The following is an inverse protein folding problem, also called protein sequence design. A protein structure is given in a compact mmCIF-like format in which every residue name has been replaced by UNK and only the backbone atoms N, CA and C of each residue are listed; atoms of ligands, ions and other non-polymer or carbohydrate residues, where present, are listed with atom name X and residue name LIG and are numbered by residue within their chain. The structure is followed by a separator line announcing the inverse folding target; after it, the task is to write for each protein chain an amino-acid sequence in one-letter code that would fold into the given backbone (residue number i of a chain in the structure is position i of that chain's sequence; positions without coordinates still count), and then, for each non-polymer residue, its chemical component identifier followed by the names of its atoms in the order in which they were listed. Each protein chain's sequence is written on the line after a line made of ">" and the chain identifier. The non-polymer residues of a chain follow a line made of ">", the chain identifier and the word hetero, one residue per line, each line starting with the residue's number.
data_IF_396922777361
#
_entry.id   IF_396922777361
#
_cell.length_a   1.000
_cell.length_b   1.000
_cell.length_c   1.000
_cell.angle_alpha   90.00
_cell.angle_beta   90.00
_cell.angle_gamma   90.00
#
_symmetry.space_group_name_H-M   'P 1'
#
loop_
_entity.id
_entity.type
_entity.pdbx_description
1 polymer ?
#
# COMPACT_ATOMS: atom_id res chain seq x y z
N UNK A 1 -2.94 -15.95 11.04
CA UNK A 1 -2.09 -15.96 10.33
C UNK A 1 -2.51 -14.80 9.15
N UNK A 2 -1.60 -13.84 8.99
CA UNK A 2 -2.49 -13.13 7.96
C UNK A 2 -0.94 -12.78 6.85
N UNK A 3 -1.59 -12.74 5.76
CA UNK A 3 -0.74 -12.20 4.42
C UNK A 3 -0.76 -10.67 4.29
N UNK A 4 0.36 -9.95 4.20
CA UNK A 4 0.51 -8.46 4.03
C UNK A 4 0.98 -8.62 2.68
N UNK A 5 0.10 -7.41 1.61
CA UNK A 5 0.85 -6.86 0.52
C UNK A 5 1.04 -5.49 0.45
N UNK A 6 2.55 -5.55 -0.45
CA UNK A 6 2.95 -3.87 -0.30
C UNK A 6 3.00 -3.34 -1.50
N UNK A 7 3.47 -2.21 -1.63
CA UNK A 7 3.20 -1.32 -2.76
C UNK A 7 4.45 -1.95 -3.44
N UNK A 8 5.02 -2.99 -3.46
CA UNK A 8 6.37 -3.59 -4.24
C UNK A 8 5.64 -4.21 -5.18
N UNK A 9 4.31 -4.63 -5.28
CA UNK A 9 3.77 -5.43 -6.36
C UNK A 9 3.02 -4.40 -6.98
N UNK A 10 2.80 -4.95 -8.34
CA UNK A 10 2.15 -4.20 -9.31
C UNK A 10 0.49 -4.15 -8.88
N UNK A 11 0.02 -3.11 -9.28
CA UNK A 11 -1.23 -3.32 -9.40
C UNK A 11 -1.95 -4.19 -9.25
N UNK A 12 -1.73 -4.48 -10.97
CA UNK A 12 -2.41 -5.87 -11.11
C UNK A 12 -2.35 -6.94 -10.62
N UNK A 13 -1.53 -7.38 -10.20
CA UNK A 13 -1.33 -8.44 -9.14
C UNK A 13 -2.02 -7.78 -7.74
N UNK A 14 -2.06 -7.38 -7.01
CA UNK A 14 -2.37 -6.38 -6.26
C UNK A 14 -3.84 -6.71 -6.08
N UNK A 15 -5.23 -6.38 -7.24
CA UNK A 15 -6.24 -6.06 -7.01
C UNK A 15 -6.26 -7.83 -7.63
N UNK A 16 -5.97 -9.11 -7.99
CA UNK A 16 -6.26 -10.14 -7.78
C UNK A 16 -5.90 -10.93 -6.53
N UNK A 17 -5.10 -10.52 -5.40
CA UNK A 17 -4.60 -11.35 -4.40
C UNK A 17 -5.47 -10.78 -2.89
N UNK A 18 -6.34 -9.92 -3.25
CA UNK A 18 -6.74 -8.88 -2.00
C UNK A 18 -7.83 -9.65 -1.78
N UNK A 19 -8.46 -10.71 -3.41
CA UNK A 19 -9.45 -11.68 -2.47
C UNK A 19 -9.63 -12.55 -2.28
N UNK A 20 -8.44 -12.91 -2.74
CA UNK A 20 -7.86 -14.59 -2.52
C UNK A 20 -7.03 -14.82 -0.63
N UNK A 21 -6.14 -14.19 -0.35
CA UNK A 21 -5.32 -14.31 0.54
C UNK A 21 -4.68 -13.13 1.28
N UNK A 22 -4.69 -11.39 0.92
CA UNK A 22 -4.55 -10.75 1.33
C UNK A 22 -5.28 -10.49 2.31
N UNK A 23 -4.71 -10.14 3.95
CA UNK A 23 -5.24 -9.96 5.06
C UNK A 23 -5.24 -7.80 5.51
N UNK A 24 -3.98 -7.66 4.98
CA UNK A 24 -3.26 -6.43 5.05
C UNK A 24 -2.91 -5.79 3.70
N UNK A 25 -2.81 -4.76 2.99
CA UNK A 25 -2.41 -4.42 2.30
C UNK A 25 -1.92 -2.73 2.27
N UNK A 26 -0.85 -2.04 1.95
CA UNK A 26 -0.22 -0.78 2.00
C UNK A 26 -0.81 -0.11 0.82
N UNK A 27 -0.83 1.35 1.21
CA UNK A 27 -1.45 2.26 0.05
C UNK A 27 -0.83 3.77 0.47
N UNK A 28 -0.24 4.24 -0.52
CA UNK A 28 0.15 5.44 -0.04
C UNK A 28 1.70 5.69 0.29
N UNK A 29 2.29 4.40 0.14
CA UNK A 29 3.65 4.43 0.77
C UNK A 29 4.58 5.63 0.19
N UNK A 30 5.27 6.59 1.16
CA UNK A 30 6.38 6.93 1.01
C UNK A 30 7.86 6.48 1.32
N UNK A 31 8.87 6.27 0.55
CA UNK A 31 9.85 5.01 0.66
C UNK A 31 11.21 6.31 1.00
N UNK A 32 10.82 7.28 0.93
CA UNK A 32 12.50 8.28 0.85
C UNK A 32 12.50 8.10 2.74
N UNK A 33 13.59 8.02 3.39
CA UNK A 33 14.22 8.15 4.50
C UNK A 33 14.01 9.78 4.97
N UNK A 34 13.69 10.40 5.66
CA UNK A 34 13.70 11.63 6.62
C UNK A 34 12.26 12.33 5.73
N UNK A 35 11.68 13.31 6.39
CA UNK A 35 10.57 14.11 6.21
C UNK A 35 11.23 15.47 5.60
N UNK A 36 12.48 15.65 5.37
CA UNK A 36 12.72 16.77 4.86
C UNK A 36 12.38 17.01 3.31
N UNK A 37 11.93 18.55 2.65
CA UNK A 37 11.81 18.61 1.59
C UNK A 37 13.00 19.18 0.86
N UNK A 38 13.94 17.66 0.38
CA UNK A 38 15.13 18.08 -0.85
C UNK A 38 15.01 16.52 -1.51
N UNK A 39 15.24 17.33 -2.28
CA UNK A 39 15.25 16.12 -3.83
C UNK A 39 16.42 15.63 -3.80
N UNK A 40 16.97 15.34 -2.68
CA UNK A 40 17.95 13.91 -3.02
C UNK A 40 17.65 12.62 -3.58
N UNK A 41 17.95 12.36 -4.73
CA UNK A 41 17.10 10.98 -5.49
C UNK A 41 18.18 9.57 -5.17
N UNK A 42 18.64 9.89 -3.49
CA UNK A 42 19.44 9.09 -2.95
C UNK A 42 18.53 8.11 -1.52
N UNK A 43 18.20 7.17 -1.66
CA UNK A 43 17.71 6.43 -0.85
C UNK A 43 16.02 6.19 -0.71
N UNK A 44 15.37 5.87 -1.64
CA UNK A 44 14.26 4.85 -1.75
C UNK A 44 14.90 3.74 -1.59
N UNK A 45 14.14 3.25 -0.15
CA UNK A 45 14.58 1.86 0.33
C UNK A 45 14.04 0.72 -0.56
N UNK A 46 13.16 1.15 -1.56
CA UNK A 46 12.33 0.03 -2.19
C UNK A 46 11.76 0.77 -3.60
N UNK A 47 11.81 0.64 -4.56
CA UNK A 47 10.99 1.17 -5.80
C UNK A 47 9.57 0.13 -5.47
N UNK A 48 8.86 1.55 -6.02
CA UNK A 48 7.56 1.79 -5.80
C UNK A 48 6.34 1.10 -6.80
N UNK A 49 6.09 0.06 -7.25
CA UNK A 49 5.33 -0.99 -8.30
C UNK A 49 3.94 -0.59 -8.47
N UNK A 50 3.26 0.17 -7.53
CA UNK A 50 1.71 0.61 -7.32
C UNK A 50 2.06 1.97 -6.72
N UNK A 51 1.88 3.17 -7.66
CA UNK A 51 1.88 4.46 -7.63
C UNK A 51 0.36 5.16 -6.92
N UNK A 52 -0.91 3.87 -7.09
CA UNK A 52 -1.94 4.78 -6.42
C UNK A 52 -1.88 4.97 -5.10
N UNK A 53 -2.67 6.23 -5.11
CA UNK A 53 -2.65 6.96 -4.04
C UNK A 53 -3.78 5.89 -2.43
N UNK A 54 -3.74 6.44 -1.29
CA UNK A 54 -4.94 5.65 -0.64
C UNK A 54 -6.42 5.40 -0.86
N UNK A 55 -6.56 6.37 -1.32
CA UNK A 55 -8.05 6.90 -2.41
C UNK A 55 -8.45 6.36 -3.56
N UNK A 56 -7.56 5.79 -4.46
CA UNK A 56 -7.74 4.80 -5.45
C UNK A 56 -7.91 3.73 -4.95
N UNK A 57 -6.85 2.82 -3.90
CA UNK A 57 -6.56 2.07 -3.41
C UNK A 57 -8.19 1.59 -2.33
N UNK A 58 -8.68 2.29 -1.73
CA UNK A 58 -10.20 2.06 -0.87
C UNK A 58 -11.34 2.48 -2.21
N UNK A 59 -11.27 2.83 -3.03
CA UNK A 59 -12.11 2.72 -4.24
C UNK A 59 -11.76 1.20 -4.95
N UNK A 60 -11.04 1.15 -5.19
CA UNK A 60 -10.47 -0.59 -5.78
C UNK A 60 -11.36 -1.67 -5.11
N UNK A 61 -10.85 -1.59 -3.42
CA UNK A 61 -11.20 -2.30 -2.12
C UNK A 61 -13.08 -2.61 -2.62
N UNK A 62 -13.64 -0.98 -2.04
CA UNK A 62 -15.04 -1.10 -2.59
C UNK A 62 -15.47 -1.43 -3.79
N UNK A 63 -15.19 -1.29 -4.77
CA UNK A 63 -15.64 -1.79 -6.50
C UNK A 63 -15.10 -3.21 -6.59
N UNK A 64 -14.32 -4.49 -5.39
CA UNK A 64 -14.48 -5.82 -5.14
C UNK A 64 -15.33 -6.11 -4.52
N UNK A 65 -16.34 -5.35 -3.50
CA UNK A 65 -17.16 -5.65 -2.86
C UNK A 65 -16.66 -6.27 -1.50
N UNK A 66 -15.63 -5.82 -1.06
CA UNK A 66 -14.22 -6.07 0.29
C UNK A 66 -14.63 -4.78 1.02
N UNK A 67 -14.53 -4.71 2.60
CA UNK A 67 -14.89 -3.48 3.29
C UNK A 67 -13.16 -3.17 3.46
N UNK A 68 -12.89 -1.85 3.50
CA UNK A 68 -11.50 -1.52 3.68
C UNK A 68 -12.05 -0.98 4.99
N UNK A 69 -10.87 -1.09 6.01
CA UNK A 69 -10.65 -0.96 7.28
C UNK A 69 -9.27 -0.02 7.44
N UNK A 70 -9.51 0.92 7.80
CA UNK A 70 -7.90 1.59 8.38
C UNK A 70 -7.46 1.32 9.70
N UNK A 71 -6.35 0.77 9.70
CA UNK A 71 -6.05 0.33 11.23
C UNK A 71 -4.95 1.47 10.94
N UNK A 72 -5.36 2.73 11.63
CA UNK A 72 -4.10 3.64 12.38
C UNK A 72 -3.87 3.56 13.84
N UNK A 73 -2.39 3.14 14.34
CA UNK A 73 -2.32 3.19 15.53
C UNK A 73 -2.61 1.72 15.63
N UNK A 74 -1.09 0.87 16.40
CA UNK A 74 -1.07 0.16 17.28
C UNK A 74 -0.67 0.86 18.54
N UNK A 75 -1.24 1.24 19.94
CA UNK A 75 -0.20 2.03 20.90
C UNK A 75 0.02 0.38 21.63
N UNK A 76 1.17 0.48 21.68
CA UNK A 76 2.08 -0.29 22.60
C UNK A 76 2.33 0.27 23.99
#
# INVERSE_FOLDING_TARGET
>A
AGITISTRERAGFRDHVIGMVATKISAGVRVGVGGHEQEEKGDEQFEISDPRSVSEVHQMILNRGLQPVYRDYIRV
#
